data_IF_751070622178
#
_entry.id   IF_751070622178
#
_cell.length_a   1.000
_cell.length_b   1.000
_cell.length_c   1.000
_cell.angle_alpha   90.00
_cell.angle_beta   90.00
_cell.angle_gamma   90.00
#
_symmetry.space_group_name_H-M   'P 1'
#
loop_
_entity.id
_entity.type
_entity.pdbx_description
1 polymer ?
#
# COMPACT_ATOMS: atom_id res chain seq x y z
N UNK A 1 -5.09 3.34 -17.89
CA UNK A 1 -4.01 4.88 -17.61
C UNK A 1 -3.82 5.01 -16.18
N UNK A 2 -2.25 5.03 -15.98
CA UNK A 2 -1.33 5.01 -14.70
C UNK A 2 -2.27 5.82 -14.47
N UNK A 3 -2.35 5.77 -13.06
CA UNK A 3 -3.46 6.95 -11.71
C UNK A 3 -2.57 7.54 -10.51
N UNK A 4 -1.57 6.18 -10.40
CA UNK A 4 -0.86 6.61 -8.93
C UNK A 4 0.38 5.85 -9.14
N UNK A 5 1.87 6.67 -9.11
CA UNK A 5 2.70 5.91 -9.23
C UNK A 5 3.22 5.91 -7.12
N UNK A 6 3.29 5.05 -6.85
CA UNK A 6 4.20 4.93 -5.32
C UNK A 6 5.52 4.69 -5.25
N UNK A 7 6.27 5.43 -4.42
CA UNK A 7 7.62 4.99 -4.80
C UNK A 7 8.61 5.20 -3.39
N UNK A 8 8.93 4.13 -3.12
CA UNK A 8 9.81 3.37 -1.77
C UNK A 8 10.98 4.34 -1.99
N UNK A 9 11.57 5.44 -1.55
CA UNK A 9 12.55 6.19 -1.19
C UNK A 9 13.84 5.95 -0.96
N UNK A 10 13.43 4.60 0.01
CA UNK A 10 14.17 4.02 1.10
C UNK A 10 13.53 2.38 1.34
N UNK A 11 14.33 1.92 1.91
CA UNK A 11 14.47 0.93 2.79
C UNK A 11 14.88 0.70 4.46
N UNK A 12 15.56 2.24 4.15
CA UNK A 12 15.79 2.94 6.01
C UNK A 12 14.39 2.60 7.11
N UNK A 13 14.33 2.21 8.11
CA UNK A 13 13.17 2.26 9.21
C UNK A 13 13.97 2.08 10.11
N UNK A 14 13.04 2.73 10.93
CA UNK A 14 13.64 2.56 12.49
C UNK A 14 12.80 1.81 13.74
N UNK A 15 11.67 0.89 12.53
CA UNK A 15 10.83 -0.21 12.82
C UNK A 15 11.21 -1.15 12.14
N UNK A 16 11.11 -2.69 12.91
CA UNK A 16 10.99 -3.60 12.78
C UNK A 16 10.14 -4.79 12.95
N UNK A 17 9.31 -4.23 11.63
CA UNK A 17 7.66 -4.83 11.84
C UNK A 17 7.71 -5.96 10.89
N UNK A 18 7.36 -7.37 12.21
CA UNK A 18 7.03 -8.48 11.43
C UNK A 18 6.21 -8.88 10.19
N UNK A 19 5.58 -8.14 9.78
CA UNK A 19 4.71 -7.97 8.50
C UNK A 19 5.24 -7.13 7.58
N UNK A 20 6.42 -6.41 7.80
CA UNK A 20 6.74 -5.44 6.82
C UNK A 20 6.91 -5.85 5.00
N UNK A 21 6.08 -5.54 4.46
CA UNK A 21 6.08 -5.69 3.08
C UNK A 21 7.36 -5.43 1.85
N UNK A 22 8.08 -4.42 2.46
CA UNK A 22 9.13 -3.49 2.20
C UNK A 22 10.49 -3.71 2.70
N UNK A 23 10.76 -4.77 3.29
CA UNK A 23 11.59 -5.58 4.06
C UNK A 23 12.41 -4.32 4.44
N UNK A 24 12.25 -3.01 5.19
CA UNK A 24 12.80 -2.43 5.80
C UNK A 24 13.62 -2.65 6.98
N UNK A 25 14.75 -1.72 7.01
CA UNK A 25 15.67 -2.13 8.13
C UNK A 25 16.10 -0.79 8.46
N UNK A 26 16.93 -1.13 9.58
CA UNK A 26 17.53 -0.21 10.80
C UNK A 26 19.36 -0.31 10.27
N UNK A 27 19.55 -1.84 9.45
CA UNK A 27 21.12 -2.02 9.13
C UNK A 27 21.65 -1.33 8.52
N UNK A 28 23.15 -0.60 9.31
CA UNK A 28 23.40 0.45 7.76
C UNK A 28 23.67 -0.10 6.59
N UNK A 29 24.47 -1.24 6.70
CA UNK A 29 25.43 -2.13 5.66
C UNK A 29 24.35 -2.08 4.52
N UNK A 30 23.13 -2.33 4.88
CA UNK A 30 22.36 -3.18 3.64
C UNK A 30 21.02 -1.80 3.66
N UNK A 31 21.67 -0.71 3.58
CA UNK A 31 20.54 0.61 3.59
C UNK A 31 20.63 0.88 2.17
N UNK A 32 19.63 1.23 1.00
CA UNK A 32 18.74 1.68 -0.34
C UNK A 32 18.54 2.71 -0.09
N UNK A 33 18.85 3.72 -1.14
CA UNK A 33 17.83 4.97 -1.04
C UNK A 33 18.25 5.57 -2.56
N UNK A 34 16.51 6.09 -2.86
CA UNK A 34 16.63 6.30 -4.30
C UNK A 34 17.50 7.41 -4.56
N UNK A 35 18.20 7.38 -5.89
CA UNK A 35 18.83 8.84 -6.58
C UNK A 35 17.56 9.97 -6.46
N UNK A 36 17.71 11.21 -6.13
CA UNK A 36 16.92 12.09 -6.20
C UNK A 36 16.09 12.65 -7.56
N UNK A 37 17.61 12.62 -8.62
CA UNK A 37 17.27 12.66 -10.11
C UNK A 37 16.77 11.98 -10.63
N UNK A 38 17.18 10.62 -10.28
CA UNK A 38 15.88 9.46 -10.93
C UNK A 38 14.55 9.62 -10.91
N UNK A 39 14.50 10.07 -8.84
CA UNK A 39 13.07 10.19 -8.74
C UNK A 39 12.20 11.29 -9.30
N UNK A 40 13.28 12.43 -9.57
CA UNK A 40 12.48 13.81 -9.72
C UNK A 40 12.41 13.52 -11.12
N UNK A 41 12.59 12.51 -11.67
CA UNK A 41 12.60 12.39 -13.41
C UNK A 41 11.03 11.37 -13.71
N UNK A 42 11.07 10.12 -12.96
CA UNK A 42 9.86 9.79 -12.65
C UNK A 42 8.35 10.15 -12.11
N UNK A 43 8.94 11.59 -11.64
CA UNK A 43 7.75 12.30 -11.06
C UNK A 43 7.07 13.13 -12.38
N UNK A 44 8.20 13.92 -12.87
CA UNK A 44 7.73 14.58 -14.52
C UNK A 44 7.52 13.41 -15.51
N UNK A 45 8.12 12.39 -15.87
CA UNK A 45 7.45 11.42 -16.11
C UNK A 45 5.72 11.28 -16.25
N UNK A 46 5.53 11.02 -14.93
CA UNK A 46 4.46 10.52 -14.07
C UNK A 46 3.41 11.97 -14.52
N UNK A 47 3.66 12.88 -14.87
CA UNK A 47 2.53 14.14 -15.17
C UNK A 47 2.33 14.03 -16.44
N UNK A 48 3.53 13.92 -17.13
CA UNK A 48 3.22 13.59 -18.40
C UNK A 48 2.25 13.16 -19.14
N UNK A 49 2.11 12.12 -18.67
CA UNK A 49 1.50 10.63 -18.89
C UNK A 49 0.35 10.88 -18.75
N UNK A 50 -0.20 12.25 -17.67
CA UNK A 50 -1.81 12.52 -16.95
C UNK A 50 -1.57 11.78 -15.64
N UNK A 51 -0.91 11.31 -14.60
CA UNK A 51 -1.01 10.42 -13.48
C UNK A 51 -1.41 11.66 -12.21
N UNK A 52 -2.25 11.03 -11.22
CA UNK A 52 -2.93 11.94 -10.73
C UNK A 52 -1.90 12.19 -9.10
N UNK A 53 -1.49 11.07 -9.20
CA UNK A 53 -1.22 10.80 -7.38
C UNK A 53 -0.09 10.36 -7.46
N UNK A 54 1.30 10.55 -6.86
CA UNK A 54 2.68 10.04 -6.23
C UNK A 54 2.31 9.98 -5.02
N UNK A 55 2.61 9.08 -4.29
CA UNK A 55 2.63 8.07 -2.90
C UNK A 55 4.27 7.66 -2.78
N UNK A 56 4.73 8.41 -1.71
CA UNK A 56 6.21 8.65 -0.94
C UNK A 56 5.62 7.79 0.10
N UNK A 57 6.98 6.69 0.07
CA UNK A 57 6.87 5.23 0.73
C UNK A 57 7.85 4.80 1.05
N UNK A 58 8.36 3.46 1.82
CA UNK A 58 9.69 3.07 1.62
C UNK A 58 9.57 2.12 3.13
N UNK A 59 10.82 2.02 3.76
CA UNK A 59 10.80 1.68 5.14
C UNK A 59 10.11 3.16 6.01
N UNK A 60 10.88 3.96 5.92
CA UNK A 60 10.08 5.23 7.06
C UNK A 60 10.36 6.80 5.61
N UNK A 61 9.59 7.13 4.96
CA UNK A 61 9.74 8.45 4.16
C UNK A 61 10.13 9.57 4.53
N UNK A 62 9.58 9.88 6.01
CA UNK A 62 10.64 10.63 6.73
C UNK A 62 12.18 11.02 7.18
N UNK A 63 12.76 9.85 6.72
CA UNK A 63 13.98 8.98 6.87
C UNK A 63 14.85 9.36 5.31
N UNK A 64 13.87 10.05 4.41
CA UNK A 64 14.83 10.33 3.14
C UNK A 64 14.98 11.85 3.28
N UNK A 65 15.86 12.78 3.19
CA UNK A 65 16.53 13.89 3.34
C UNK A 65 15.92 14.82 2.52
N UNK A 66 15.42 14.40 1.24
CA UNK A 66 15.27 15.51 0.27
C UNK A 66 13.91 14.95 -0.12
N UNK A 67 13.08 14.31 0.54
CA UNK A 67 11.40 14.29 0.44
C UNK A 67 11.03 15.73 0.57
N UNK A 68 11.02 17.01 1.47
CA UNK A 68 10.27 18.21 0.93
C UNK A 68 10.55 18.68 -0.01
N UNK A 69 11.75 18.69 -1.08
CA UNK A 69 11.73 19.05 -2.51
C UNK A 69 11.29 18.15 -3.31
N UNK A 70 10.55 16.78 -2.90
CA UNK A 70 9.61 15.78 -4.09
C UNK A 70 8.61 16.10 -3.56
N UNK A 71 8.12 16.59 -2.67
CA UNK A 71 6.76 17.33 -1.97
C UNK A 71 5.94 18.30 -3.15
N UNK A 72 6.97 19.45 -2.91
CA UNK A 72 7.15 20.56 -3.65
C UNK A 72 7.09 20.55 -5.06
N UNK A 73 7.90 19.45 -5.49
CA UNK A 73 8.09 19.01 -7.07
C UNK A 73 6.64 18.91 -7.72
N UNK A 74 6.10 18.08 -6.84
CA UNK A 74 4.62 17.12 -7.24
C UNK A 74 3.42 18.36 -7.28
N UNK A 75 3.92 18.48 -6.11
CA UNK A 75 2.55 19.77 -6.11
C UNK A 75 2.58 21.11 -7.08
N UNK A 76 4.17 21.79 -7.77
CA UNK A 76 4.55 22.68 -8.57
C UNK A 76 3.70 21.95 -10.02
N UNK A 77 3.66 20.54 -10.28
CA UNK A 77 3.51 19.73 -11.76
C UNK A 77 1.88 19.26 -11.35
N UNK A 78 1.51 20.01 -10.34
CA UNK A 78 0.04 20.07 -10.15
C UNK A 78 -0.62 18.33 -9.60
N UNK A 79 -0.07 17.50 -9.23
CA UNK A 79 -0.04 16.57 -8.79
C UNK A 79 -0.75 16.34 -7.46
N UNK A 80 -1.53 15.25 -6.93
CA UNK A 80 -1.64 15.24 -5.62
C UNK A 80 -0.27 14.48 -4.64
N UNK A 81 0.31 14.44 -3.99
CA UNK A 81 1.20 13.94 -2.72
C UNK A 81 0.90 13.22 -1.52
N UNK A 82 0.67 12.39 -1.75
CA UNK A 82 0.39 11.58 -0.18
C UNK A 82 1.23 11.00 0.00
N UNK A 83 2.27 10.91 1.99
CA UNK A 83 2.82 9.86 2.26
C UNK A 83 2.65 8.79 3.27
N UNK A 84 2.66 7.52 3.34
CA UNK A 84 2.97 6.34 3.96
C UNK A 84 3.95 6.49 5.08
N UNK A 85 3.59 6.46 6.31
CA UNK A 85 4.10 6.77 7.43
C UNK A 85 3.96 6.11 8.66
N UNK A 86 4.97 6.36 9.57
CA UNK A 86 4.87 5.22 11.44
C UNK A 86 6.02 6.02 11.51
N UNK A 87 5.95 7.19 11.47
CA UNK A 87 7.18 7.93 11.86
C UNK A 87 6.63 8.20 13.92
N UNK A 88 7.75 8.24 14.52
CA UNK A 88 7.61 8.77 15.69
C UNK A 88 7.04 10.22 16.22
N UNK A 89 6.03 10.65 17.42
CA UNK A 89 5.18 11.85 17.26
C UNK A 89 6.63 12.21 18.01
N UNK A 90 7.39 13.11 17.98
CA UNK A 90 8.29 13.97 18.38
C UNK A 90 7.61 15.07 18.03
N UNK A 91 8.74 16.35 18.61
CA UNK A 91 8.79 17.29 17.73
C UNK A 91 9.13 17.68 16.61
N UNK A 92 10.07 17.25 16.32
CA UNK A 92 10.89 17.24 14.85
C UNK A 92 9.65 16.33 13.68
N UNK A 93 9.37 15.51 14.42
CA UNK A 93 8.47 14.90 13.14
C UNK A 93 6.94 15.69 13.20
N UNK A 94 6.84 16.33 14.30
CA UNK A 94 5.41 17.31 14.07
C UNK A 94 6.07 18.58 13.03
N UNK A 95 7.01 19.55 13.24
CA UNK A 95 7.70 20.35 11.87
C UNK A 95 7.91 19.80 10.96
N UNK A 96 8.56 18.25 10.46
CA UNK A 96 8.61 17.86 9.15
C UNK A 96 6.84 17.59 8.21
N UNK A 97 6.08 17.21 9.43
CA UNK A 97 4.71 17.08 8.79
C UNK A 97 4.28 18.57 8.57
N UNK A 98 4.48 19.42 8.96
CA UNK A 98 3.92 21.14 8.33
C UNK A 98 4.71 21.54 7.85
N UNK A 99 6.21 21.30 7.45
CA UNK A 99 6.81 21.74 5.94
C UNK A 99 6.31 21.38 5.07
N UNK A 100 6.15 19.93 5.27
CA UNK A 100 5.80 19.19 3.83
C UNK A 100 4.48 19.23 3.42
N UNK A 101 3.41 19.70 4.17
CA UNK A 101 2.01 20.13 4.04
C UNK A 101 1.87 21.71 3.06
N UNK A 102 3.08 22.47 4.18
CA UNK A 102 3.24 23.90 3.67
C UNK A 102 3.60 23.95 2.12
N UNK A 103 4.63 22.81 1.68
CA UNK A 103 5.07 22.39 0.61
C UNK A 103 4.16 22.11 -0.36
N UNK A 104 3.12 21.75 0.02
CA UNK A 104 1.52 20.83 -0.75
C UNK A 104 1.12 19.67 -0.66
N UNK A 105 1.72 19.38 0.03
CA UNK A 105 1.47 17.54 0.68
C UNK A 105 -0.06 17.09 1.22
N UNK A 106 -0.88 16.65 0.09
CA UNK A 106 -2.42 16.59 0.40
C UNK A 106 -2.86 15.67 1.59
N UNK A 107 -2.13 14.71 1.70
CA UNK A 107 -2.86 13.39 2.54
C UNK A 107 -1.00 12.92 3.31
N UNK A 108 -1.61 12.65 4.73
CA UNK A 108 -0.39 11.87 5.17
C UNK A 108 -1.35 10.48 5.69
N UNK A 109 -1.05 9.35 5.64
CA UNK A 109 -1.36 8.31 5.80
C UNK A 109 -0.74 7.05 6.93
N UNK A 110 -1.41 7.10 7.90
CA UNK A 110 -0.54 6.90 9.09
C UNK A 110 -0.94 5.45 9.56
N UNK A 111 0.27 4.53 9.90
CA UNK A 111 0.13 3.37 9.84
C UNK A 111 -0.31 2.84 11.51
N UNK A 112 -1.34 2.38 11.32
CA UNK A 112 -1.54 2.18 12.86
C UNK A 112 -0.47 0.51 12.90
N UNK A 113 0.33 0.23 13.41
CA UNK A 113 1.55 -0.42 13.53
C UNK A 113 0.79 -1.77 14.99
N UNK A 114 0.68 -2.73 14.42
CA UNK A 114 0.22 -3.98 15.42
C UNK A 114 1.66 -4.59 15.59
N UNK A 115 2.95 -4.07 16.11
CA UNK A 115 3.99 -4.79 16.48
C UNK A 115 3.68 -5.38 17.84
N UNK A 116 3.14 -6.23 18.42
CA UNK A 116 3.17 -6.33 19.53
C UNK A 116 4.50 -6.52 20.75
N UNK A 117 5.58 -6.03 20.05
CA UNK A 117 7.00 -5.61 20.31
C UNK A 117 7.07 -4.57 20.95
N UNK A 118 6.31 -3.60 20.80
CA UNK A 118 6.65 -2.57 20.81
C UNK A 118 5.56 -1.95 22.02
N UNK A 119 5.97 -1.87 23.14
CA UNK A 119 4.81 -1.28 24.18
C UNK A 119 4.98 0.24 24.28
N UNK A 120 5.33 0.65 23.23
CA UNK A 120 5.00 2.15 23.13
C UNK A 120 3.50 2.06 22.24
N UNK A 121 2.41 1.98 22.57
CA UNK A 121 1.81 2.69 22.40
C UNK A 121 0.17 2.23 21.19
N UNK A 122 -0.69 1.75 21.59
CA UNK A 122 -1.92 1.75 20.89
C UNK A 122 -3.04 2.71 21.15
N UNK A 123 -2.73 3.37 22.20
CA UNK A 123 -3.58 4.41 22.67
C UNK A 123 -3.70 5.09 21.27
N UNK A 124 -5.16 5.35 20.72
CA UNK A 124 -4.99 6.43 19.64
C UNK A 124 -5.40 7.67 20.30
N UNK A 125 -5.85 7.63 21.47
CA UNK A 125 -5.61 9.10 22.42
C UNK A 125 -4.70 9.73 22.52
N UNK A 126 -3.61 9.71 22.87
CA UNK A 126 -2.09 10.24 22.56
C UNK A 126 -1.74 11.00 21.45
N UNK A 127 -2.76 10.17 20.22
CA UNK A 127 -2.16 11.05 19.22
C UNK A 127 -3.10 12.35 18.42
N UNK A 128 -4.15 12.52 19.51
CA UNK A 128 -5.06 13.53 19.22
C UNK A 128 -4.29 14.53 18.76
N UNK A 129 -3.99 15.06 19.86
CA UNK A 129 -3.06 16.54 20.33
C UNK A 129 -1.99 16.55 19.19
N UNK A 130 -1.07 15.29 18.85
CA UNK A 130 0.10 15.79 17.95
C UNK A 130 -0.80 16.12 16.48
N UNK A 131 -2.18 15.12 16.09
CA UNK A 131 -2.70 15.26 14.75
C UNK A 131 -3.85 16.72 14.37
N UNK A 132 -4.31 17.19 15.98
CA UNK A 132 -4.62 18.62 16.01
C UNK A 132 -3.69 19.70 15.60
N UNK A 133 -2.46 19.14 16.37
CA UNK A 133 -1.27 20.55 15.95
C UNK A 133 -0.73 20.23 14.50
N UNK A 134 -0.61 19.17 13.93
CA UNK A 134 -0.32 19.01 12.35
C UNK A 134 -0.98 19.56 11.51
N UNK A 135 -2.30 19.35 11.57
CA UNK A 135 -3.80 19.19 11.05
C UNK A 135 -4.23 21.19 11.07
N UNK A 136 -3.99 21.94 12.00
CA UNK A 136 -3.80 22.94 11.96
C UNK A 136 -3.77 23.86 11.01
N UNK A 137 -5.54 24.96 10.79
CA UNK A 137 -4.86 25.96 9.95
C UNK A 137 -4.74 25.20 8.49
N UNK A 138 -4.92 24.11 8.09
CA UNK A 138 -4.09 23.51 6.51
C UNK A 138 -5.71 22.94 6.26
N UNK A 139 -5.56 22.38 5.15
CA UNK A 139 -6.67 21.61 3.86
C UNK A 139 -6.14 20.03 3.75
N UNK A 140 -4.89 19.43 4.12
CA UNK A 140 -4.14 18.25 4.23
C UNK A 140 -4.99 16.99 5.03
N UNK A 141 -5.14 16.23 4.69
CA UNK A 141 -5.91 14.97 5.14
C UNK A 141 -5.16 13.87 6.25
N UNK A 142 -5.49 13.52 7.06
CA UNK A 142 -5.17 12.50 7.50
C UNK A 142 -5.93 11.03 7.39
N UNK A 143 -5.53 9.79 7.38
CA UNK A 143 -5.73 8.77 7.10
C UNK A 143 -5.03 7.55 7.57
N UNK A 144 -5.73 6.91 8.12
CA UNK A 144 -4.83 5.30 8.83
C UNK A 144 -4.87 4.15 7.57
N UNK A 145 -3.96 3.74 7.97
CA UNK A 145 -3.62 1.80 7.34
C UNK A 145 -3.64 1.48 8.73
N UNK A 146 -4.38 -0.07 8.22
CA UNK A 146 -4.23 -1.02 9.50
C UNK A 146 -4.11 -2.37 8.75
N UNK A 147 -2.97 -2.99 9.02
CA UNK A 147 -2.67 -4.33 8.35
C UNK A 147 -3.42 -4.87 9.21
N UNK A 148 -4.24 -6.15 8.64
CA UNK A 148 -4.76 -6.92 9.16
C UNK A 148 -3.94 -8.47 8.90
N UNK A 149 -3.40 -9.14 9.80
CA UNK A 149 -2.84 -10.36 10.05
C UNK A 149 -3.40 -11.26 11.28
N UNK A 150 -2.94 -12.15 11.19
CA UNK A 150 -3.64 -12.92 12.22
C UNK A 150 -3.13 -12.77 13.58
N UNK A 151 -1.98 -12.09 14.21
CA UNK A 151 -1.43 -11.37 15.32
C UNK A 151 -2.44 -10.44 15.40
N UNK A 152 -2.81 -9.42 14.34
CA UNK A 152 -3.52 -8.20 14.60
C UNK A 152 -5.19 -8.86 15.11
N UNK A 153 -5.54 -9.45 14.28
CA UNK A 153 -7.33 -9.76 14.28
C UNK A 153 -7.70 -9.12 15.46
N UNK A 154 -7.30 -9.58 16.72
CA UNK A 154 -7.86 -9.76 18.00
C UNK A 154 -8.06 -8.68 18.56
N UNK A 155 -7.16 -7.42 17.82
CA UNK A 155 -7.36 -6.16 18.41
C UNK A 155 -8.28 -5.35 17.32
N UNK A 156 -8.48 -6.01 15.83
CA UNK A 156 -8.96 -5.38 15.08
C UNK A 156 -9.99 -4.16 15.51
N UNK A 157 -11.16 -4.84 16.05
CA UNK A 157 -12.65 -4.16 16.18
C UNK A 157 -12.07 -3.12 17.41
N UNK A 158 -11.59 -2.95 18.46
CA UNK A 158 -10.89 -1.96 19.66
C UNK A 158 -10.45 -0.79 18.76
N UNK A 159 -9.13 -1.24 17.97
CA UNK A 159 -8.39 -0.06 17.14
C UNK A 159 -9.26 0.54 16.12
N UNK A 160 -9.74 -0.24 15.11
CA UNK A 160 -10.82 0.33 14.29
C UNK A 160 -12.02 1.66 14.94
N UNK A 161 -12.74 0.85 16.12
CA UNK A 161 -14.12 1.64 16.80
C UNK A 161 -13.10 3.13 17.42
N UNK A 162 -11.98 2.43 18.10
CA UNK A 162 -11.03 3.64 19.03
C UNK A 162 -10.60 4.74 18.05
N UNK A 163 -10.26 4.71 16.59
CA UNK A 163 -9.76 5.15 16.23
C UNK A 163 -10.73 5.78 14.88
N UNK A 164 -11.96 5.49 14.81
CA UNK A 164 -13.09 6.03 14.20
C UNK A 164 -13.43 7.08 15.22
N UNK A 165 -13.80 6.71 16.33
CA UNK A 165 -14.46 7.33 17.56
C UNK A 165 -13.87 8.60 17.99
N UNK A 166 -12.39 8.70 18.14
CA UNK A 166 -11.74 9.65 18.17
C UNK A 166 -11.25 10.82 16.99
N UNK A 167 -11.72 10.23 15.87
CA UNK A 167 -10.94 10.93 14.78
C UNK A 167 -12.42 11.78 14.22
N UNK A 168 -13.61 11.15 14.16
CA UNK A 168 -15.02 11.44 13.00
C UNK A 168 -14.94 12.52 13.04
N UNK A 169 -14.91 13.39 14.48
CA UNK A 169 -15.38 14.94 14.46
C UNK A 169 -14.42 15.81 14.14
N UNK A 170 -13.02 15.32 13.36
CA UNK A 170 -12.04 16.47 12.49
C UNK A 170 -12.11 16.11 11.57
N UNK A 171 -12.26 17.67 10.88
CA UNK A 171 -12.25 18.19 9.36
C UNK A 171 -11.26 17.29 8.57
N UNK A 172 -10.19 17.00 8.92
CA UNK A 172 -9.21 16.72 8.18
C UNK A 172 -9.30 15.04 8.17
N UNK A 173 -9.73 14.35 8.80
CA UNK A 173 -9.75 12.45 8.96
C UNK A 173 -10.60 12.49 7.96
N UNK A 174 -10.45 11.40 7.01
CA UNK A 174 -10.16 11.00 5.85
C UNK A 174 -11.03 9.34 6.36
N UNK A 175 -10.24 8.48 6.60
CA UNK A 175 -10.66 7.11 7.17
C UNK A 175 -9.83 6.34 7.70
N UNK A 176 -9.81 4.55 7.62
CA UNK A 176 -9.26 3.91 8.40
C UNK A 176 -9.25 3.14 6.52
N UNK A 177 -8.11 2.14 6.77
CA UNK A 177 -8.45 1.59 5.27
C UNK A 177 -7.56 0.34 6.24
N UNK A 178 -8.34 -0.63 6.11
CA UNK A 178 -7.72 -2.11 6.89
C UNK A 178 -6.92 -2.54 5.47
N UNK A 179 -6.25 -3.31 5.13
CA UNK A 179 -5.27 -4.04 4.78
C UNK A 179 -5.11 -5.49 5.01
N UNK A 180 -5.61 -6.22 3.83
CA UNK A 180 -5.58 -7.65 3.97
C UNK A 180 -4.00 -7.89 3.67
N UNK A 181 -3.46 -8.56 4.38
CA UNK A 181 -2.24 -9.23 4.46
C UNK A 181 -2.20 -10.23 3.95
N UNK A 182 -0.78 -9.92 3.06
CA UNK A 182 -0.29 -10.64 2.09
C UNK A 182 1.29 -11.52 2.65
N UNK A 183 1.48 -12.19 2.43
CA UNK A 183 2.40 -13.13 2.99
C UNK A 183 4.16 -12.69 2.18
N UNK A 184 4.24 -11.48 2.12
CA UNK A 184 5.49 -11.41 1.38
C UNK A 184 6.57 -10.14 2.05
N UNK A 185 7.39 -10.29 1.84
CA UNK A 185 8.47 -9.64 2.79
C UNK A 185 9.33 -9.67 4.00
N UNK A 186 8.90 -9.16 4.97
CA UNK A 186 9.06 -10.33 6.35
C UNK A 186 7.66 -11.01 6.54
N UNK A 187 6.73 -10.86 6.03
CA UNK A 187 5.30 -11.44 6.43
C UNK A 187 5.57 -13.02 6.09
N UNK A 188 4.96 -13.69 6.70
CA UNK A 188 5.30 -15.46 6.18
C UNK A 188 3.74 -15.97 6.50
N UNK A 189 3.34 -16.99 5.63
CA UNK A 189 2.18 -17.65 5.57
C UNK A 189 1.35 -17.90 6.76
N UNK A 190 1.78 -18.26 7.98
CA UNK A 190 1.15 -18.70 9.21
C UNK A 190 0.60 -17.47 9.64
N UNK A 191 1.02 -16.27 8.94
CA UNK A 191 0.60 -15.00 9.54
C UNK A 191 -1.08 -14.49 8.98
N UNK A 192 -1.38 -15.13 7.36
CA UNK A 192 -2.04 -14.64 7.11
C UNK A 192 -3.28 -15.39 7.81
N UNK A 193 -4.93 -14.72 7.78
CA UNK A 193 -6.36 -14.77 8.15
C UNK A 193 -6.61 -16.33 7.76
N UNK A 194 -7.46 -16.97 8.91
CA UNK A 194 -8.13 -18.12 8.54
C UNK A 194 -9.25 -17.51 7.29
N UNK A 195 -10.07 -18.57 6.81
CA UNK A 195 -11.62 -17.87 6.09
C UNK A 195 -12.63 -17.82 7.72
N UNK A 196 -12.30 -18.26 8.60
CA UNK A 196 -13.41 -18.03 9.54
C UNK A 196 -12.96 -16.44 9.94
N UNK A 197 -12.08 -16.33 10.14
CA UNK A 197 -11.26 -14.55 10.94
C UNK A 197 -11.62 -13.55 9.69
N UNK A 198 -11.54 -13.73 8.44
CA UNK A 198 -12.15 -13.11 7.24
C UNK A 198 -13.87 -13.13 7.24
N UNK A 199 -14.35 -13.71 7.01
CA UNK A 199 -15.89 -13.52 7.78
C UNK A 199 -16.19 -13.11 8.94
N UNK A 200 -15.57 -13.28 9.74
CA UNK A 200 -15.71 -12.51 11.52
C UNK A 200 -15.52 -10.65 10.92
N UNK A 201 -14.39 -10.37 9.78
CA UNK A 201 -13.58 -9.06 9.16
C UNK A 201 -15.31 -8.67 8.45
N UNK A 202 -16.05 -9.45 7.37
CA UNK A 202 -17.15 -9.15 6.90
C UNK A 202 -18.15 -8.49 8.41
N UNK A 203 -18.72 -9.67 8.91
CA UNK A 203 -19.36 -8.85 10.06
C UNK A 203 -19.31 -7.73 10.92
N UNK A 204 -18.19 -7.49 10.97
CA UNK A 204 -17.68 -6.33 11.57
C UNK A 204 -17.94 -4.74 11.24
N UNK A 205 -17.48 -5.02 9.70
CA UNK A 205 -17.85 -4.15 8.55
C UNK A 205 -19.47 -3.87 8.29
N UNK A 206 -20.33 -5.30 7.92
CA UNK A 206 -21.39 -5.24 7.86
C UNK A 206 -22.03 -4.37 8.89
N UNK A 207 -21.95 -4.52 10.06
CA UNK A 207 -22.69 -4.21 11.77
C UNK A 207 -22.03 -2.74 12.38
N UNK A 208 -21.04 -2.13 11.43
CA UNK A 208 -20.56 -1.44 11.44
C UNK A 208 -21.34 0.01 11.15
N UNK A 209 -21.75 1.28 12.17
CA UNK A 209 -22.30 2.45 12.05
C UNK A 209 -21.89 3.37 11.45
N UNK A 210 -20.23 3.12 11.11
CA UNK A 210 -19.19 4.40 10.60
C UNK A 210 -18.69 3.40 9.43
N UNK A 211 -19.10 2.80 8.85
CA UNK A 211 -18.82 2.13 7.30
C UNK A 211 -18.40 3.45 6.08
N UNK A 212 -18.64 4.04 6.14
CA UNK A 212 -18.21 5.38 5.31
C UNK A 212 -16.77 5.40 5.26
N UNK A 213 -16.15 5.55 7.38
CA UNK A 213 -14.62 5.81 7.46
C UNK A 213 -14.01 4.67 7.30
N UNK A 214 -14.58 3.23 7.29
CA UNK A 214 -13.66 1.97 7.21
C UNK A 214 -13.72 1.68 5.36
N UNK A 215 -12.29 1.93 4.96
CA UNK A 215 -12.30 1.29 3.78
C UNK A 215 -11.65 -0.01 3.78
N UNK A 216 -12.39 -1.03 2.87
CA UNK A 216 -12.28 -2.06 2.00
C UNK A 216 -11.48 -1.73 1.05
N UNK A 217 -10.42 -2.71 0.06
CA UNK A 217 -10.10 -2.34 -1.11
C UNK A 217 -10.32 -3.78 -2.31
N UNK A 218 -9.74 -3.74 -3.09
CA UNK A 218 -9.75 -4.93 -4.11
C UNK A 218 -9.27 -6.48 -3.46
N UNK A 219 -8.40 -6.48 -2.39
CA UNK A 219 -8.18 -7.62 -1.50
C UNK A 219 -9.44 -8.27 -0.91
N UNK A 220 -10.21 -7.46 -0.59
CA UNK A 220 -11.61 -7.82 0.37
C UNK A 220 -12.76 -8.44 -0.31
N UNK A 221 -12.59 -8.27 -1.82
CA UNK A 221 -13.57 -8.80 -3.29
C UNK A 221 -14.01 -10.14 -2.65
N UNK A 222 -13.26 -11.01 -2.16
CA UNK A 222 -13.94 -12.28 -1.57
C UNK A 222 -14.58 -12.27 -0.88
N UNK A 223 -14.88 -11.95 -0.02
CA UNK A 223 -15.88 -11.58 0.97
C UNK A 223 -17.42 -10.92 0.44
N UNK A 224 -17.49 -10.47 -0.55
CA UNK A 224 -18.97 -10.26 -1.23
C UNK A 224 -19.04 -8.94 -0.73
N UNK A 225 -18.23 -7.91 -0.08
CA UNK A 225 -18.79 -6.62 0.50
C UNK A 225 -18.04 -5.80 -0.61
N UNK A 226 -17.17 -6.01 -1.10
CA UNK A 226 -16.29 -4.56 -2.06
C UNK A 226 -16.71 -5.94 -3.65
N UNK A 227 -16.68 -4.73 -4.27
CA UNK A 227 -16.42 -5.44 -6.15
C UNK A 227 -15.96 -4.36 -6.77
N UNK A 228 -14.73 -3.49 -6.44
CA UNK A 228 -13.76 -2.94 -7.01
C UNK A 228 -12.89 -3.80 -7.95
N UNK A 229 -12.68 -3.52 -9.05
CA UNK A 229 -11.88 -4.17 -9.97
C UNK A 229 -10.35 -4.26 -9.40
N UNK A 230 -10.13 -5.30 -10.10
CA UNK A 230 -8.30 -5.25 -9.78
C UNK A 230 -7.08 -4.27 -10.39
N UNK A 231 -6.37 -3.41 -10.19
CA UNK A 231 -6.12 -2.18 -10.77
C UNK A 231 -4.35 -2.75 -10.82
N UNK A 232 -4.00 -3.80 -10.44
CA UNK A 232 -2.85 -4.36 -10.26
C UNK A 232 -2.29 -3.98 -12.23
N UNK A 233 -1.31 -3.43 -12.31
CA UNK A 233 -0.70 -3.06 -13.15
C UNK A 233 -1.20 -2.25 -14.36
N UNK A 234 -2.09 -1.89 -14.26
CA UNK A 234 -2.95 -0.81 -14.91
C UNK A 234 -2.97 0.67 -14.35
N UNK A 235 -3.54 0.93 -12.89
CA UNK A 235 -3.72 2.10 -12.76
C UNK A 235 -2.44 2.27 -11.49
N UNK A 236 -2.06 1.48 -11.59
CA UNK A 236 -0.71 1.58 -9.94
C UNK A 236 0.15 0.80 -10.44
N UNK A 237 1.52 1.43 -10.33
CA UNK A 237 2.72 1.10 -10.23
C UNK A 237 3.41 1.48 -8.99
N UNK A 238 4.24 0.34 -8.28
CA UNK A 238 5.44 0.74 -7.22
C UNK A 238 6.64 0.72 -7.56
N UNK A 239 7.40 1.90 -7.25
CA UNK A 239 9.09 2.09 -7.41
C UNK A 239 9.67 1.35 -6.68
N UNK A 240 10.06 0.49 -6.47
CA UNK A 240 10.87 -0.33 -5.06
C UNK A 240 11.90 0.56 -4.72
N UNK A 241 12.59 0.58 -3.12
CA UNK A 241 14.10 0.87 -2.89
C UNK A 241 15.15 0.76 -3.93
N UNK A 242 14.99 -0.36 -4.36
CA UNK A 242 15.88 -1.17 -5.33
C UNK A 242 15.83 -0.82 -6.97
N UNK A 243 15.15 1.00 -7.44
CA UNK A 243 14.50 1.53 -8.29
C UNK A 243 13.93 0.34 -9.20
N UNK A 244 13.30 -0.87 -9.14
CA UNK A 244 12.25 -1.67 -9.83
C UNK A 244 11.19 -1.60 -9.96
N UNK A 245 10.63 -1.24 -11.24
CA UNK A 245 8.97 -1.32 -10.96
C UNK A 245 7.86 -2.63 -10.88
N UNK A 246 7.72 -2.62 -10.11
CA UNK A 246 6.62 -3.87 -9.50
C UNK A 246 4.98 -3.16 -10.24
N UNK A 247 4.29 -3.93 -10.15
CA UNK A 247 2.75 -4.02 -11.00
C UNK A 247 1.75 -3.23 -9.19
N UNK A 248 2.14 -4.02 -8.11
CA UNK A 248 1.46 -3.96 -6.73
C UNK A 248 1.88 -4.24 -5.57
N UNK A 249 2.17 -3.54 -4.73
CA UNK A 249 2.06 -3.50 -3.18
C UNK A 249 2.54 -5.50 -2.78
N UNK A 250 1.28 -6.03 -3.62
CA UNK A 250 1.17 -7.37 -3.07
C UNK A 250 2.18 -8.40 -3.83
N UNK A 251 3.36 -7.99 -4.71
CA UNK A 251 3.97 -8.71 -4.94
C UNK A 251 4.74 -8.32 -5.34
N UNK A 252 5.57 -7.22 -4.00
CA UNK A 252 6.85 -6.36 -4.63
C UNK A 252 8.14 -7.82 -4.42
N UNK A 253 9.16 -7.44 -4.45
CA UNK A 253 10.29 -8.55 -4.66
C UNK A 253 10.15 -9.73 -4.96
N UNK A 254 8.38 -10.12 -5.71
CA UNK A 254 8.78 -11.38 -6.47
C UNK A 254 8.90 -11.16 -8.00
N UNK A 255 10.39 -10.88 -7.98
CA UNK A 255 10.79 -11.24 -9.61
C UNK A 255 10.78 -12.39 -10.20
N UNK A 256 10.46 -13.63 -9.66
CA UNK A 256 10.54 -14.94 -10.17
C UNK A 256 10.02 -15.13 -11.12
N UNK A 257 8.80 -14.26 -11.47
CA UNK A 257 7.79 -14.42 -12.73
C UNK A 257 8.21 -13.43 -13.39
N UNK A 258 9.19 -12.03 -13.74
CA UNK A 258 9.29 -11.32 -14.30
C UNK A 258 9.70 -10.05 -13.59
N UNK A 259 10.59 -8.90 -14.17
CA UNK A 259 10.93 -7.54 -14.15
C UNK A 259 10.19 -6.67 -14.91
N UNK A 260 9.97 -5.78 -14.30
CA UNK A 260 9.76 -4.35 -15.54
C UNK A 260 10.51 -3.40 -16.36
N UNK A 261 11.36 -3.75 -15.28
CA UNK A 261 12.80 -2.60 -15.88
C UNK A 261 13.09 -2.07 -14.40
N UNK A 262 13.99 -0.47 -14.41
CA UNK A 262 14.53 0.14 -13.57
C UNK A 262 14.77 1.25 -14.14
N UNK A 263 14.18 2.08 -13.31
CA UNK A 263 14.58 3.64 -13.11
C UNK A 263 15.31 4.14 -13.30
N UNK A 264 16.74 3.66 -13.64
CA UNK A 264 18.30 4.31 -13.53
C UNK A 264 18.35 3.98 -15.34
N UNK A 265 17.33 3.14 -15.64
CA UNK A 265 17.70 2.49 -16.92
C UNK A 265 16.72 3.13 -17.91
N UNK A 266 15.47 3.04 -17.80
CA UNK A 266 14.25 3.24 -18.34
C UNK A 266 13.62 4.02 -18.02
N UNK A 267 12.75 4.36 -18.88
CA UNK A 267 11.35 5.63 -18.46
C UNK A 267 10.11 4.44 -17.63
N UNK A 268 9.29 5.92 -17.20
CA UNK A 268 8.33 4.79 -16.55
C UNK A 268 7.36 4.52 -17.58
N UNK A 269 6.79 5.25 -18.80
CA UNK A 269 6.54 4.28 -19.92
C UNK A 269 7.22 3.24 -20.41
N UNK A 270 8.22 2.56 -20.55
CA UNK A 270 8.87 1.65 -20.66
C UNK A 270 8.57 0.22 -19.72
N UNK A 271 8.98 0.90 -18.40
CA UNK A 271 8.21 0.07 -17.22
C UNK A 271 6.94 -0.76 -17.33
N UNK A 272 5.95 0.64 -17.86
CA UNK A 272 4.32 0.38 -17.68
C UNK A 272 4.31 -0.82 -19.01
N UNK A 273 4.74 -0.11 -20.01
CA UNK A 273 4.05 -0.81 -21.27
C UNK A 273 5.32 -2.20 -21.49
N UNK A 274 6.51 -2.89 -20.42
CA UNK A 274 7.14 -3.90 -20.19
C UNK A 274 5.76 -4.97 -20.61
N UNK A 275 6.69 -6.04 -21.20
CA UNK A 275 5.77 -7.57 -21.05
C UNK A 275 5.36 -8.11 -19.83
N UNK A 276 6.27 -7.89 -19.13
CA UNK A 276 5.75 -8.49 -17.65
C UNK A 276 4.08 -7.72 -17.20
N UNK A 277 3.90 -6.08 -17.33
CA UNK A 277 2.99 -5.79 -17.24
C UNK A 277 1.99 -5.82 -17.65
N UNK A 278 2.29 -6.07 -19.15
CA UNK A 278 1.19 -6.58 -20.29
C UNK A 278 0.89 -8.07 -20.38
N UNK A 279 1.56 -8.63 -20.01
CA UNK A 279 1.12 -10.34 -19.16
C UNK A 279 0.31 -10.18 -18.02
N UNK A 280 0.46 -9.39 -17.49
CA UNK A 280 -0.57 -9.22 -15.94
C UNK A 280 -1.96 -8.77 -16.38
N UNK A 281 -2.11 -7.46 -16.77
CA UNK A 281 -3.22 -6.88 -17.29
C UNK A 281 -4.09 -7.79 -18.38
N UNK A 282 -3.46 -8.74 -19.56
CA UNK A 282 -4.26 -9.36 -20.15
C UNK A 282 -4.86 -10.76 -19.30
N UNK A 283 -3.79 -11.51 -18.29
CA UNK A 283 -4.29 -12.47 -17.87
C UNK A 283 -5.44 -11.89 -17.03
N UNK A 284 -5.69 -10.99 -16.04
CA UNK A 284 -6.07 -10.53 -15.90
C UNK A 284 -7.68 -10.29 -16.02
N UNK A 285 -7.63 -9.78 -17.03
CA UNK A 285 -8.80 -9.71 -17.70
C UNK A 285 -9.26 -11.25 -18.34
N UNK A 286 -8.70 -12.25 -18.80
CA UNK A 286 -8.90 -13.34 -19.31
C UNK A 286 -8.76 -14.46 -18.52
N UNK A 287 -8.96 -14.23 -16.96
CA UNK A 287 -9.12 -15.58 -16.41
C UNK A 287 -9.92 -16.06 -15.52
N UNK A 288 -9.78 -17.85 -15.04
CA UNK A 288 -10.61 -18.62 -15.10
C UNK A 288 -11.97 -18.39 -14.64
N UNK A 289 -11.94 -17.44 -13.30
CA UNK A 289 -13.15 -16.67 -12.29
C UNK A 289 -14.21 -16.09 -13.07
N UNK A 290 -13.88 -15.68 -14.28
CA UNK A 290 -14.91 -15.05 -15.16
C UNK A 290 -16.38 -15.56 -15.60
N UNK A 291 -15.97 -17.12 -15.17
CA UNK A 291 -17.45 -18.04 -15.60
C UNK A 291 -17.89 -18.23 -14.24
N UNK A 292 -17.51 -17.87 -13.03
CA UNK A 292 -17.95 -17.80 -11.88
C UNK A 292 -19.11 -17.46 -11.30
N UNK A 293 -20.25 -17.85 -11.13
CA UNK A 293 -21.51 -16.88 -10.37
C UNK A 293 -21.00 -15.69 -9.45
N UNK A 294 -20.32 -15.75 -8.74
CA UNK A 294 -19.47 -14.87 -7.75
C UNK A 294 -18.68 -14.07 -8.38
N UNK A 295 -18.20 -13.41 -9.46
CA UNK A 295 -17.22 -13.17 -10.37
C UNK A 295 -18.25 -11.47 -10.28
N UNK A 296 -19.50 -11.58 -10.62
CA UNK A 296 -19.48 -9.97 -10.26
C UNK A 296 -19.36 -9.39 -9.25
N UNK A 297 -19.13 -10.06 -7.64
CA UNK A 297 -19.03 -9.22 -6.50
C UNK A 297 -17.55 -9.87 -6.61
N UNK A 298 -16.71 -10.86 -6.22
CA UNK A 298 -15.69 -11.23 -6.26
C UNK A 298 -14.70 -10.51 -6.92
N UNK A 299 -14.89 -10.42 -8.23
CA UNK A 299 -13.92 -10.02 -8.94
C UNK A 299 -12.27 -10.78 -9.09
N UNK A 300 -12.56 -12.11 -8.78
CA UNK A 300 -11.31 -12.91 -8.76
C UNK A 300 -10.97 -12.92 -7.66
N UNK A 301 -10.74 -11.76 -6.63
CA UNK A 301 -9.64 -12.12 -5.56
C UNK A 301 -8.38 -11.31 -5.86
N UNK A 302 -7.73 -11.74 -4.56
CA UNK A 302 -6.06 -10.67 -4.82
C UNK A 302 -5.53 -11.55 -5.93
N UNK A 303 -5.09 -10.54 -7.12
CA UNK A 303 -4.21 -11.21 -7.80
C UNK A 303 -2.94 -11.64 -7.13
N UNK A 304 -2.29 -10.88 -6.58
CA UNK A 304 -1.36 -11.31 -5.74
C UNK A 304 -1.12 -12.65 -4.65
N UNK A 305 -2.42 -12.59 -3.89
CA UNK A 305 -2.27 -13.60 -3.18
C UNK A 305 -2.52 -14.70 -4.31
N UNK A 306 -2.59 -14.74 -5.39
CA UNK A 306 -3.08 -15.70 -6.41
C UNK A 306 -1.18 -16.49 -6.91
N UNK A 307 -0.95 -15.38 -7.36
CA UNK A 307 0.32 -15.44 -7.44
C UNK A 307 1.19 -16.31 -6.25
N UNK A 308 1.72 -15.49 -5.45
CA UNK A 308 2.13 -16.15 -4.25
C UNK A 308 2.24 -17.63 -4.05
N UNK A 309 0.56 -17.80 -3.44
CA UNK A 309 0.09 -18.82 -3.19
C UNK A 309 0.26 -20.01 -3.87
N UNK A 310 0.25 -19.94 -5.83
CA UNK A 310 -0.04 -20.86 -6.56
C UNK A 310 1.58 -20.75 -7.32
N UNK A 311 2.80 -19.78 -6.68
CA UNK A 311 3.77 -20.19 -7.37
C UNK A 311 4.45 -21.39 -7.56
N UNK A 312 5.04 -22.32 -8.81
CA UNK A 312 6.38 -23.39 -8.59
C UNK A 312 6.78 -22.85 -9.87
N UNK A 313 8.17 -23.07 -9.40
CA UNK A 313 8.89 -23.19 -10.13
C UNK A 313 9.31 -23.57 -11.85
N UNK A 314 9.28 -22.63 -12.92
CA UNK A 314 8.98 -23.50 -14.35
C UNK A 314 10.16 -22.59 -14.56
N UNK A 315 10.42 -23.25 -16.03
CA UNK A 315 11.19 -22.39 -17.25
C UNK A 315 10.14 -21.69 -17.78
N UNK A 316 9.12 -21.45 -18.02
CA UNK A 316 8.33 -20.38 -19.09
C UNK A 316 7.35 -19.82 -17.80
N UNK A 317 7.92 -18.71 -17.79
CA UNK A 317 7.68 -17.56 -16.55
C UNK A 317 6.50 -16.79 -16.93
N UNK A 318 6.15 -17.16 -18.65
CA UNK A 318 4.57 -16.42 -19.00
C UNK A 318 3.73 -17.56 -18.69
N UNK A 319 3.91 -18.65 -18.60
CA UNK A 319 2.99 -19.92 -18.85
C UNK A 319 2.98 -19.67 -17.26
N UNK A 320 3.74 -19.57 -16.33
CA UNK A 320 3.43 -19.68 -14.83
C UNK A 320 2.50 -18.51 -14.28
N UNK A 321 3.17 -17.40 -14.48
CA UNK A 321 2.46 -16.43 -14.29
C UNK A 321 1.25 -16.34 -14.76
N UNK A 322 0.18 -16.57 -16.01
CA UNK A 322 -1.36 -17.25 -16.61
C UNK A 322 -1.69 -18.15 -15.98
N UNK A 323 -0.81 -19.02 -15.33
CA UNK A 323 -1.65 -20.34 -14.62
C UNK A 323 -1.87 -19.89 -13.06
N UNK A 324 -1.01 -19.09 -12.60
CA UNK A 324 -1.30 -18.35 -11.07
C UNK A 324 -2.12 -17.34 -11.54
N UNK A 325 -2.18 -16.50 -12.23
CA UNK A 325 -3.40 -15.34 -12.27
C UNK A 325 -4.69 -16.32 -12.74
N UNK A 326 -4.75 -17.30 -13.00
CA UNK A 326 -5.78 -18.27 -13.60
C UNK A 326 -6.51 -18.68 -12.09
N UNK A 327 -5.40 -19.09 -11.43
CA UNK A 327 -6.00 -20.13 -10.02
C UNK A 327 -6.67 -19.31 -9.20
N UNK A 328 -7.39 -19.81 -8.57
CA UNK A 328 -8.30 -19.49 -7.41
C UNK A 328 -7.65 -18.75 -6.16
N UNK A 329 -8.09 -17.65 -5.29
CA UNK A 329 -7.62 -16.86 -4.55
C UNK A 329 -7.52 -17.87 -3.35
N UNK A 330 -6.28 -18.19 -2.45
CA UNK A 330 -5.83 -19.36 -1.61
C UNK A 330 -7.52 -19.08 -0.53
N UNK A 331 -7.92 -18.15 -0.18
CA UNK A 331 -9.21 -17.83 0.61
C UNK A 331 -10.62 -17.74 -0.18
N UNK A 332 -10.23 -18.24 -1.08
CA UNK A 332 -12.08 -18.38 -2.11
C UNK A 332 -12.85 -18.42 -1.12
N UNK A 333 -14.07 -18.21 -0.72
CA UNK A 333 -15.31 -18.42 -0.35
C UNK A 333 -16.21 -19.88 -0.96
N UNK A 334 -15.68 -20.24 -2.33
CA UNK A 334 -16.55 -21.16 -2.82
C UNK A 334 -16.59 -22.80 -2.38
#
# INVERSE_FOLDING_TARGET
>A
MLKEVKIELTNKCSRNCKHCSSNATSSIGNLKILDFEDVSRIIKEANLIGTDTIVFTGGEPLMYDRLPELVELTSKLGMKSIIYTFAYRTDETLDKYRELIDLGLNKIVYSLADSLSDEEDISVYDKVEFFDKVFENNNARLGFHYTVSKDSFSRLEQVVNETIETFKSRCYFDRVSLLRFVPHGKGTIDMDLSKEELLAIKNLYLNSNDKDKIRLGTPWNILGIENTPCIIADEIMIIGFDGIAYPCDSIKYFTKLGVSGNIKENSLMEMYNSEYFINIRKFNIDNSCSACERYSICKSGCIGQKIIANYTESDNKVLTLKRCINSRDPKCMR
#
